data_IF_122955732954
#
_entry.id   IF_122955732954
#
_cell.length_a   1.000
_cell.length_b   1.000
_cell.length_c   1.000
_cell.angle_alpha   90.00
_cell.angle_beta   90.00
_cell.angle_gamma   90.00
#
_symmetry.space_group_name_H-M   'P 1'
#
loop_
_entity.id
_entity.type
_entity.pdbx_description
1 polymer ?
#
# COMPACT_ATOMS: atom_id res chain seq x y z
N UNK A 1 8.52 0.67 -24.27
CA UNK A 1 7.50 0.77 -24.31
C UNK A 1 6.08 1.46 -24.27
N UNK A 2 5.22 1.96 -24.85
CA UNK A 2 4.78 3.38 -24.73
C UNK A 2 3.91 2.82 -22.94
N UNK A 3 3.83 3.95 -22.51
CA UNK A 3 2.61 3.82 -21.05
C UNK A 3 1.00 3.76 -21.52
N UNK A 4 0.91 4.17 -22.93
CA UNK A 4 -0.55 3.69 -23.01
C UNK A 4 -0.39 2.56 -23.39
N UNK A 5 0.17 1.85 -24.15
CA UNK A 5 0.07 0.19 -24.06
C UNK A 5 0.00 -0.43 -22.86
N UNK A 6 0.43 0.08 -21.51
CA UNK A 6 -0.26 -0.87 -20.35
C UNK A 6 -1.45 -0.98 -20.03
N UNK A 7 -1.60 -1.81 -19.30
CA UNK A 7 -3.33 -2.01 -18.68
C UNK A 7 -2.76 -1.37 -16.76
N UNK A 8 -3.68 -0.78 -16.43
CA UNK A 8 -3.52 -0.04 -15.41
C UNK A 8 -2.92 -0.19 -14.55
N UNK A 9 -2.75 -2.24 -14.37
CA UNK A 9 -2.23 -2.95 -13.20
C UNK A 9 -0.41 -2.53 -13.34
N UNK A 10 -0.27 -2.83 -15.17
CA UNK A 10 1.48 -2.41 -14.92
C UNK A 10 1.86 -1.23 -15.32
N UNK A 11 0.59 -0.25 -15.15
CA UNK A 11 1.06 1.03 -15.26
C UNK A 11 1.22 1.46 -13.74
N UNK A 12 0.39 0.83 -12.57
CA UNK A 12 0.76 1.06 -11.96
C UNK A 12 1.83 0.05 -10.77
N UNK A 13 2.44 -0.34 -11.23
CA UNK A 13 3.81 -1.33 -11.37
C UNK A 13 4.61 -0.56 -11.77
N UNK A 14 5.16 0.17 -12.38
CA UNK A 14 5.84 0.90 -13.32
C UNK A 14 6.06 2.08 -12.31
N UNK A 15 4.85 2.46 -12.22
CA UNK A 15 4.49 4.05 -11.06
C UNK A 15 5.25 3.86 -9.79
N UNK A 16 5.44 2.69 -9.86
CA UNK A 16 6.01 2.13 -8.04
C UNK A 16 7.81 1.96 -7.85
N UNK A 17 8.16 1.29 -9.26
CA UNK A 17 9.39 0.97 -9.71
C UNK A 17 9.74 2.15 -9.41
N UNK A 18 9.25 3.66 -10.14
CA UNK A 18 9.65 4.46 -10.58
C UNK A 18 9.82 5.64 -8.93
N UNK A 19 8.70 5.02 -7.99
CA UNK A 19 8.84 5.87 -7.06
C UNK A 19 9.96 5.18 -6.01
N UNK A 20 9.98 4.20 -6.12
CA UNK A 20 11.26 3.39 -5.19
C UNK A 20 12.40 3.64 -5.36
N UNK A 21 13.17 3.97 -6.63
CA UNK A 21 13.98 4.56 -7.70
C UNK A 21 14.71 6.07 -7.24
N UNK A 22 13.29 6.88 -7.34
CA UNK A 22 13.28 8.21 -6.86
C UNK A 22 13.96 8.33 -5.14
N UNK A 23 13.15 7.28 -4.26
CA UNK A 23 13.51 7.41 -3.06
C UNK A 23 15.09 7.08 -2.81
N UNK A 24 15.33 6.16 -3.52
CA UNK A 24 16.89 6.10 -3.42
C UNK A 24 17.98 6.97 -3.67
N UNK A 25 17.69 8.35 -4.03
CA UNK A 25 18.27 9.56 -4.72
C UNK A 25 17.80 10.73 -3.48
N UNK A 26 16.29 10.62 -3.78
CA UNK A 26 15.96 11.47 -3.00
C UNK A 26 14.96 11.52 -2.02
N UNK A 27 15.29 10.97 -0.22
CA UNK A 27 13.90 10.32 0.28
C UNK A 27 13.15 11.44 0.55
N UNK A 28 11.82 10.87 0.77
CA UNK A 28 10.46 11.62 1.02
C UNK A 28 10.89 11.20 2.35
N UNK A 29 9.89 11.75 3.64
CA UNK A 29 9.18 11.13 4.93
C UNK A 29 8.57 10.31 4.83
N UNK A 30 7.79 10.44 4.47
CA UNK A 30 6.91 9.37 3.85
C UNK A 30 5.92 9.36 2.83
N UNK A 31 5.53 8.71 1.91
CA UNK A 31 4.64 7.96 1.27
C UNK A 31 3.22 8.03 1.58
N UNK A 32 1.88 8.35 0.88
CA UNK A 32 0.78 8.07 1.18
C UNK A 32 0.11 7.72 0.09
N UNK A 33 0.03 6.37 -0.31
CA UNK A 33 -0.59 5.36 -1.61
C UNK A 33 -2.23 5.19 -1.26
N UNK A 34 -3.12 5.97 -1.62
CA UNK A 34 -4.76 5.22 -1.74
C UNK A 34 -5.05 5.08 -2.77
N UNK A 35 -5.17 3.73 -2.41
CA UNK A 35 -6.00 2.44 -3.13
C UNK A 35 -5.48 2.04 -4.84
N UNK A 36 -3.92 2.11 -4.09
CA UNK A 36 -2.88 1.93 -5.49
C UNK A 36 -2.95 0.38 -5.95
N UNK A 37 -3.50 -0.47 -5.27
CA UNK A 37 -4.03 -1.86 -5.55
C UNK A 37 -5.15 -1.90 -5.99
N UNK A 38 -6.36 -0.68 -6.26
CA UNK A 38 -7.76 -0.94 -6.90
C UNK A 38 -7.69 -2.17 -8.45
N UNK A 39 -6.67 -1.56 -9.19
CA UNK A 39 -6.47 -1.78 -10.00
C UNK A 39 -5.54 -3.38 -10.50
N UNK A 40 -5.28 -3.86 -9.39
CA UNK A 40 -4.03 -4.84 -9.34
C UNK A 40 -4.75 -6.37 -9.36
N UNK A 41 -4.81 -7.04 -10.30
CA UNK A 41 -5.07 -8.65 -9.81
C UNK A 41 -4.37 -9.00 -8.83
N UNK A 42 -4.71 -10.18 -8.08
CA UNK A 42 -4.45 -11.13 -6.80
C UNK A 42 -2.47 -10.99 -6.59
N UNK A 43 -2.54 -11.18 -7.85
CA UNK A 43 -0.83 -11.87 -7.46
C UNK A 43 0.23 -10.59 -7.58
N UNK A 44 -0.22 -9.95 -8.38
CA UNK A 44 0.57 -8.27 -8.41
C UNK A 44 0.48 -7.71 -7.15
N UNK A 45 -0.89 -7.79 -6.51
CA UNK A 45 -1.21 -7.27 -5.06
C UNK A 45 -0.17 -7.69 -3.99
N UNK A 46 0.15 -8.80 -3.98
CA UNK A 46 0.69 -9.61 -3.25
C UNK A 46 2.01 -9.08 -3.92
N UNK A 47 2.52 -9.03 -4.69
CA UNK A 47 3.83 -8.35 -5.45
C UNK A 47 4.35 -7.10 -4.57
N UNK A 48 3.05 -6.65 -4.89
CA UNK A 48 3.02 -4.99 -4.25
C UNK A 48 3.45 -5.01 -2.94
N UNK A 49 2.67 -5.74 -2.05
CA UNK A 49 2.80 -6.04 -0.75
C UNK A 49 4.19 -6.07 -0.04
N UNK A 50 4.91 -7.23 -1.09
CA UNK A 50 6.22 -7.43 -0.68
C UNK A 50 7.11 -6.45 -0.96
N UNK A 51 7.36 -5.88 -2.26
CA UNK A 51 7.73 -4.56 -2.10
C UNK A 51 7.56 -3.23 -1.25
N UNK A 52 6.22 -3.17 -0.71
CA UNK A 52 6.49 -2.36 -0.06
C UNK A 52 6.79 -2.51 1.61
N UNK A 53 6.61 -3.41 2.25
CA UNK A 53 7.47 -4.09 3.60
C UNK A 53 8.69 -4.25 3.02
N UNK A 54 9.73 -4.36 2.27
CA UNK A 54 10.83 -4.75 1.80
C UNK A 54 11.45 -2.82 1.99
N UNK A 55 10.83 -2.61 1.22
CA UNK A 55 11.12 -0.89 1.33
C UNK A 55 11.02 -0.32 2.87
N UNK A 56 10.11 -0.78 3.44
CA UNK A 56 9.64 0.47 4.69
C UNK A 56 10.81 -0.48 5.62
N UNK A 57 11.14 -1.74 5.68
CA UNK A 57 12.03 -2.30 6.52
C UNK A 57 13.71 -2.41 6.22
N UNK A 58 13.86 -1.65 5.24
CA UNK A 58 14.99 -1.54 4.57
C UNK A 58 16.19 -0.74 5.75
N UNK A 59 17.23 -1.88 5.88
CA UNK A 59 18.34 -1.37 7.12
C UNK A 59 18.61 -0.11 6.67
N UNK A 60 19.12 0.32 5.45
CA UNK A 60 20.02 1.52 5.26
C UNK A 60 19.32 2.92 4.65
N UNK A 61 18.19 2.49 4.29
CA UNK A 61 17.23 3.31 3.70
C UNK A 61 15.56 3.12 4.22
N UNK A 62 15.12 3.17 5.53
CA UNK A 62 13.49 3.03 5.44
C UNK A 62 12.75 3.61 5.30
N UNK A 63 11.70 3.27 4.24
CA UNK A 63 11.07 4.12 4.20
C UNK A 63 9.36 4.09 4.76
N UNK A 64 8.64 5.25 5.15
CA UNK A 64 7.27 5.12 6.09
C UNK A 64 6.21 5.35 4.96
N UNK A 65 5.20 4.16 4.63
CA UNK A 65 4.38 4.23 3.46
C UNK A 65 2.74 4.03 4.89
N UNK A 66 2.06 5.14 3.58
CA UNK A 66 0.54 4.87 4.42
C UNK A 66 0.11 4.71 3.68
N UNK A 67 -1.12 3.27 3.71
CA UNK A 67 -1.70 2.78 2.10
C UNK A 67 -2.94 2.88 2.48
N UNK A 68 -3.81 3.50 1.94
CA UNK A 68 -5.36 2.44 2.56
C UNK A 68 -6.01 1.64 0.95
N UNK A 69 -6.16 0.95 1.76
CA UNK A 69 -6.40 -0.25 1.17
C UNK A 69 -7.98 -1.44 1.39
N UNK A 70 -8.41 -2.00 0.53
CA UNK A 70 -9.12 -3.22 0.84
C UNK A 70 -9.31 -4.63 0.73
N UNK A 71 -7.36 -4.87 0.37
CA UNK A 71 -7.04 -6.23 -0.16
C UNK A 71 -6.44 -6.77 1.05
N UNK A 72 -7.09 -7.87 1.39
CA UNK A 72 -5.94 -8.61 2.39
C UNK A 72 -4.44 -8.94 2.22
N UNK A 73 -3.86 -8.83 0.93
CA UNK A 73 -2.94 -9.47 0.29
C UNK A 73 -2.06 -8.08 0.65
N UNK A 74 -2.41 -6.88 0.78
CA UNK A 74 -1.81 -5.66 1.19
C UNK A 74 -1.65 -5.44 2.97
N UNK A 75 -3.16 -5.64 3.52
CA UNK A 75 -3.29 -5.74 4.73
C UNK A 75 -2.47 -6.79 5.63
N UNK A 76 -2.19 -7.43 5.18
CA UNK A 76 -1.31 -8.93 5.29
C UNK A 76 0.21 -8.53 6.14
N UNK A 77 0.75 -7.63 5.08
CA UNK A 77 2.08 -7.26 5.09
C UNK A 77 2.65 -5.94 5.65
N UNK A 78 1.21 -5.22 6.79
CA UNK A 78 1.45 -4.12 7.23
C UNK A 78 1.97 -4.38 8.46
N UNK A 79 2.40 -3.39 9.56
CA UNK A 79 3.07 -3.25 10.01
C UNK A 79 2.03 -2.71 11.71
N UNK A 80 1.39 -1.44 10.63
CA UNK A 80 0.48 -0.58 11.90
C UNK A 80 -0.97 -0.48 11.33
N UNK A 81 -2.32 -0.85 12.03
CA UNK A 81 -3.43 -0.51 11.41
C UNK A 81 -4.59 0.00 11.72
N UNK A 82 -5.24 0.71 11.03
CA UNK A 82 -6.57 1.51 11.65
C UNK A 82 -7.52 1.43 10.96
N UNK A 83 -8.49 1.13 11.44
CA UNK A 83 -10.08 0.82 10.60
C UNK A 83 -10.48 2.16 10.81
N UNK A 84 -11.05 2.62 9.80
CA UNK A 84 -11.90 3.80 9.28
C UNK A 84 -13.63 3.37 9.15
N UNK A 85 -14.56 3.87 10.11
CA UNK A 85 -15.86 3.61 10.11
C UNK A 85 -16.79 4.72 10.04
N UNK A 86 -17.97 4.60 9.51
CA UNK A 86 -18.47 5.52 9.55
C UNK A 86 -19.90 5.02 10.37
N UNK A 87 -20.64 5.72 11.60
CA UNK A 87 -21.33 5.61 12.04
C UNK A 87 -22.40 6.80 12.53
N UNK A 88 -23.75 6.81 12.58
CA UNK A 88 -24.52 7.77 13.15
C UNK A 88 -23.81 9.25 12.17
N UNK A 89 -23.29 9.03 11.15
CA UNK A 89 -22.66 10.61 10.20
C UNK A 89 -21.51 10.51 10.40
N UNK A 90 -21.00 9.87 11.62
CA UNK A 90 -19.55 10.42 12.23
C UNK A 90 -18.76 9.11 11.81
N UNK A 91 -17.74 9.92 11.21
CA UNK A 91 -16.90 8.86 10.61
C UNK A 91 -15.33 8.75 12.01
N UNK A 92 -15.19 7.57 12.45
CA UNK A 92 -14.31 7.25 13.35
C UNK A 92 -12.84 6.45 12.42
N UNK A 93 -11.65 6.89 13.68
CA UNK A 93 -10.18 5.74 13.07
C UNK A 93 -10.49 5.04 14.53
N UNK A 94 -10.23 3.92 14.27
CA UNK A 94 -9.64 2.73 15.22
C UNK A 94 -8.64 2.32 14.92
N UNK A 95 -7.64 2.08 15.92
CA UNK A 95 -6.20 1.01 16.27
C UNK A 95 -6.79 -0.19 15.98
N UNK A 96 -6.62 -0.73 15.47
CA UNK A 96 -6.49 -2.69 14.88
C UNK A 96 -5.16 -3.04 15.24
N UNK A 97 -5.07 -4.36 15.78
CA UNK A 97 -4.60 -5.55 15.39
C UNK A 97 -4.51 -6.50 14.01
N UNK A 98 -3.84 -7.15 13.30
CA UNK A 98 -3.55 -7.71 12.67
C UNK A 98 -5.06 -8.27 12.19
N UNK A 99 -5.28 -9.38 13.20
CA UNK A 99 -6.19 -9.76 13.13
C UNK A 99 -7.38 -9.49 13.31
N UNK A 100 -7.72 -8.45 13.82
CA UNK A 100 -8.80 -7.52 13.99
C UNK A 100 -8.86 -6.99 12.22
N UNK A 101 -7.86 -6.34 11.71
CA UNK A 101 -7.68 -6.00 10.52
C UNK A 101 -8.06 -6.77 9.52
N UNK A 102 -7.68 -8.17 9.55
CA UNK A 102 -8.20 -8.71 8.71
C UNK A 102 -9.63 -8.94 8.69
N UNK A 103 -10.49 -8.98 10.11
CA UNK A 103 -11.80 -9.37 10.20
C UNK A 103 -12.87 -7.76 9.60
N UNK A 104 -11.98 -6.74 9.80
CA UNK A 104 -12.60 -5.51 9.13
C UNK A 104 -12.32 -5.63 8.03
N UNK A 105 -11.99 -6.24 6.81
CA UNK A 105 -12.40 -6.21 5.70
C UNK A 105 -13.40 -7.40 5.40
N UNK A 106 -14.08 -8.50 6.16
CA UNK A 106 -14.83 -9.17 5.57
C UNK A 106 -16.56 -8.85 5.86
#
# INVERSE_FOLDING_TARGET
>A
VSMRALSGGQKTLVALALIFAIQRCDPAPFYLFDEIDAALDPQYRTTVAAMLKRQAHDATNPAQFIVTTFHPQIVAEGDRFFGVAHTNRISQVYTLNRGDAMQFLQ
#
